data_IF_774163420119
#
_entry.id   IF_774163420119
#
_cell.length_a   1.000
_cell.length_b   1.000
_cell.length_c   1.000
_cell.angle_alpha   90.00
_cell.angle_beta   90.00
_cell.angle_gamma   90.00
#
_symmetry.space_group_name_H-M   'P 1'
#
loop_
_entity.id
_entity.type
_entity.pdbx_description
1 polymer ?
#
# COMPACT_ATOMS: atom_id res chain seq x y z
N UNK A 1 5.65 13.36 -1.38
CA UNK A 1 5.62 12.97 -2.67
C UNK A 1 4.79 14.10 -4.00
N UNK A 2 4.68 13.50 -5.01
CA UNK A 2 3.58 14.07 -6.02
C UNK A 2 2.45 13.15 -5.89
N UNK A 3 0.80 13.99 -6.37
CA UNK A 3 -0.25 13.22 -6.39
C UNK A 3 -0.25 13.16 -7.90
N UNK A 4 -0.49 12.16 -8.78
CA UNK A 4 -1.20 12.32 -9.85
C UNK A 4 -3.08 12.30 -9.61
N UNK A 5 -3.22 12.88 -10.31
CA UNK A 5 -4.62 13.68 -10.66
C UNK A 5 -5.32 12.64 -12.15
N UNK A 6 -6.06 11.97 -11.99
CA UNK A 6 -6.85 11.79 -12.96
C UNK A 6 -7.97 12.40 -13.23
N UNK A 7 -8.40 13.02 -14.19
CA UNK A 7 -9.48 14.38 -14.50
C UNK A 7 -10.24 13.57 -15.60
N UNK A 8 -11.59 13.29 -15.16
CA UNK A 8 -12.82 12.86 -16.08
C UNK A 8 -13.36 14.46 -16.83
N UNK A 9 -13.28 14.18 -17.93
CA UNK A 9 -14.37 15.44 -18.53
C UNK A 9 -16.15 14.96 -18.25
N UNK A 10 -16.36 16.20 -17.55
CA UNK A 10 -17.52 16.18 -16.70
C UNK A 10 -17.73 15.19 -15.57
N UNK A 11 -16.52 14.34 -14.89
CA UNK A 11 -16.82 13.51 -13.94
C UNK A 11 -16.00 13.96 -12.58
N UNK A 12 -15.85 13.07 -11.76
CA UNK A 12 -14.58 13.31 -10.63
C UNK A 12 -13.36 13.27 -10.89
N UNK A 13 -12.89 14.15 -10.01
CA UNK A 13 -11.26 14.13 -10.17
C UNK A 13 -10.85 13.15 -9.51
N UNK A 14 -9.79 12.42 -9.87
CA UNK A 14 -9.29 11.00 -8.69
C UNK A 14 -8.12 10.93 -8.84
N UNK A 15 -7.79 11.43 -7.31
CA UNK A 15 -6.42 10.95 -6.78
C UNK A 15 -5.55 9.48 -7.25
N UNK A 16 -4.73 9.28 -7.70
CA UNK A 16 -4.08 7.89 -7.79
C UNK A 16 -3.50 8.01 -6.36
N UNK A 17 -3.63 6.81 -5.78
CA UNK A 17 -2.83 5.83 -5.07
C UNK A 17 -1.80 4.87 -5.66
N UNK A 18 -0.36 5.26 -5.69
CA UNK A 18 0.07 4.35 -6.09
C UNK A 18 1.60 3.62 -5.53
N UNK A 19 2.34 2.80 -5.03
CA UNK A 19 3.43 2.76 -4.74
C UNK A 19 3.79 0.97 -4.79
N UNK A 20 5.19 0.80 -4.58
CA UNK A 20 5.45 -0.56 -4.15
C UNK A 20 6.23 -0.44 -2.85
N UNK A 21 5.93 -1.64 -1.46
CA UNK A 21 6.34 -0.99 -0.20
C UNK A 21 6.98 -2.56 -0.48
N UNK A 22 8.68 -2.76 0.32
CA UNK A 22 9.15 -3.25 0.36
C UNK A 22 10.09 -3.49 1.77
N UNK A 23 10.50 -4.66 2.43
CA UNK A 23 11.04 -4.31 3.77
C UNK A 23 12.74 -4.98 3.62
N UNK A 24 13.54 -3.75 3.18
CA UNK A 24 15.06 -3.91 2.98
C UNK A 24 15.88 -4.45 3.48
N UNK A 25 15.55 -5.43 4.66
CA UNK A 25 16.15 -5.89 5.58
C UNK A 25 15.44 -6.74 7.02
N UNK A 26 15.37 -7.67 8.04
CA UNK A 26 14.91 -7.79 8.87
C UNK A 26 14.70 -6.91 9.62
N UNK A 27 13.79 -6.49 10.47
CA UNK A 27 14.23 -5.68 11.74
C UNK A 27 14.25 -4.63 11.31
N UNK A 28 14.49 -4.01 10.05
CA UNK A 28 14.84 -2.87 9.52
C UNK A 28 13.65 -1.76 9.14
N UNK A 29 12.47 -2.19 9.23
CA UNK A 29 10.80 -1.90 8.50
C UNK A 29 10.77 -2.27 7.23
N UNK A 30 9.62 -1.72 6.97
CA UNK A 30 9.08 -1.65 5.51
C UNK A 30 9.07 0.25 5.13
N UNK A 31 9.34 -0.02 4.31
CA UNK A 31 9.44 1.06 3.47
C UNK A 31 8.72 1.49 1.76
N UNK A 32 8.13 2.65 1.31
CA UNK A 32 7.70 2.97 0.25
C UNK A 32 8.90 3.51 -0.58
N UNK A 33 9.26 2.14 -1.45
CA UNK A 33 10.44 2.40 -2.79
C UNK A 33 9.74 3.62 -3.33
N UNK A 34 10.76 4.91 -3.70
CA UNK A 34 10.92 5.85 -4.41
C UNK A 34 12.46 5.51 -4.96
N UNK A 35 13.00 5.15 -6.00
CA UNK A 35 14.03 4.87 -6.08
C UNK A 35 13.70 5.37 -8.23
N UNK A 36 14.98 5.22 -9.51
CA UNK A 36 15.16 5.47 -10.59
C UNK A 36 14.05 4.74 -11.24
N UNK A 37 13.32 3.32 -10.61
CA UNK A 37 12.52 2.47 -10.82
C UNK A 37 11.26 2.86 -10.63
N UNK A 38 10.78 2.83 -9.88
CA UNK A 38 9.65 3.24 -8.64
C UNK A 38 9.34 4.36 -8.33
N UNK A 39 8.30 5.15 -8.57
CA UNK A 39 7.56 6.25 -8.55
C UNK A 39 6.61 6.42 -8.06
N UNK A 40 6.25 6.80 -6.50
CA UNK A 40 4.83 6.62 -5.71
C UNK A 40 4.25 7.84 -6.16
N UNK A 41 2.91 7.43 -6.39
CA UNK A 41 1.48 8.61 -6.31
C UNK A 41 0.50 8.43 -4.84
N UNK A 42 0.54 10.00 -4.86
CA UNK A 42 -0.40 9.87 -3.55
C UNK A 42 -0.32 9.26 -2.11
N UNK A 43 0.60 8.64 -1.99
CA UNK A 43 1.23 7.74 -0.65
C UNK A 43 1.97 8.57 0.16
N UNK A 44 2.19 9.79 1.43
CA UNK A 44 2.78 10.36 1.69
C UNK A 44 3.98 9.65 2.53
N UNK A 45 3.30 8.21 3.43
CA UNK A 45 4.55 7.28 4.31
C UNK A 45 3.87 6.41 4.58
N UNK A 46 4.50 6.00 5.29
CA UNK A 46 4.06 4.21 5.74
C UNK A 46 5.00 3.75 7.41
N UNK A 47 3.83 3.67 8.12
CA UNK A 47 4.33 3.43 9.21
C UNK A 47 4.12 2.14 9.69
N UNK A 48 5.09 1.42 10.28
CA UNK A 48 5.19 -0.23 10.37
C UNK A 48 4.38 -0.48 11.91
N UNK A 49 3.36 -0.80 12.13
CA UNK A 49 2.62 -1.40 13.56
C UNK A 49 2.61 -2.72 13.69
N UNK A 50 2.48 -3.19 15.12
CA UNK A 50 3.15 -4.47 15.22
C UNK A 50 2.11 -6.07 14.45
N UNK A 51 0.93 -5.60 13.75
CA UNK A 51 -0.07 -6.33 12.79
C UNK A 51 -0.43 -5.91 11.90
N UNK A 52 -0.14 -4.49 11.96
CA UNK A 52 -0.14 -4.45 10.09
C UNK A 52 0.84 -3.13 9.39
N UNK A 53 0.85 -2.39 8.07
CA UNK A 53 1.10 -1.89 7.81
C UNK A 53 0.02 -0.41 7.49
N UNK A 54 0.47 0.79 7.70
CA UNK A 54 0.02 2.05 7.67
C UNK A 54 0.69 3.05 6.44
N UNK A 55 -0.25 3.23 5.66
CA UNK A 55 0.12 4.33 4.38
C UNK A 55 -0.46 5.13 4.78
N UNK A 56 0.07 6.76 5.03
CA UNK A 56 -0.49 7.65 4.79
C UNK A 56 -0.86 8.59 3.42
N UNK A 57 -1.95 8.76 3.11
CA UNK A 57 -2.38 9.43 1.92
C UNK A 57 -3.46 10.90 2.01
N UNK A 58 -2.93 11.39 2.49
CA UNK A 58 -3.33 12.54 2.93
C UNK A 58 -3.61 13.73 1.60
N UNK A 59 -4.64 13.37 0.61
CA UNK A 59 -4.37 13.61 -1.07
C UNK A 59 -6.30 15.01 -0.39
N UNK A 60 -7.02 14.82 -0.05
CA UNK A 60 -7.78 15.61 0.24
C UNK A 60 -9.37 14.87 -0.41
N UNK A 61 -8.91 13.48 -0.01
CA UNK A 61 -9.90 12.60 -0.57
C UNK A 61 -11.51 12.96 0.53
N UNK A 62 -12.62 13.09 -0.84
CA UNK A 62 -14.11 13.10 -0.15
C UNK A 62 -14.98 11.66 0.06
N UNK A 63 -14.19 10.70 -0.62
CA UNK A 63 -14.67 9.22 -1.42
C UNK A 63 -13.18 8.03 -1.26
N UNK A 64 -13.55 7.74 -1.09
CA UNK A 64 -13.30 6.03 -1.76
C UNK A 64 -13.65 5.40 -3.01
N UNK A 65 -12.94 5.48 -4.09
CA UNK A 65 -13.39 4.86 -5.00
C UNK A 65 -12.91 3.00 -5.26
N UNK A 66 -11.74 2.96 -4.84
CA UNK A 66 -10.94 1.74 -4.78
C UNK A 66 -9.49 2.02 -4.35
N UNK A 67 -9.13 0.60 -3.76
CA UNK A 67 -7.49 0.60 -3.08
C UNK A 67 -7.37 -1.23 -2.86
N UNK A 68 -6.31 -1.57 -4.01
CA UNK A 68 -6.29 -2.72 -4.11
C UNK A 68 -4.95 -2.94 -3.18
N UNK A 69 -4.22 -4.06 -2.89
CA UNK A 69 -2.88 -4.81 -2.34
C UNK A 69 -2.65 -5.87 -2.54
N UNK A 70 -1.88 -5.84 -3.45
CA UNK A 70 -1.12 -7.62 -3.92
C UNK A 70 -0.09 -7.71 -3.45
N UNK A 71 -0.12 -9.02 -3.30
CA UNK A 71 1.42 -9.53 -2.97
C UNK A 71 2.61 -9.57 -4.22
N UNK A 72 3.44 -9.51 -4.83
CA UNK A 72 4.29 -10.55 -5.56
C UNK A 72 4.50 -11.47 -5.84
N UNK A 73 5.13 -12.22 -6.96
CA UNK A 73 5.51 -13.41 -7.05
C UNK A 73 6.15 -14.31 -5.98
N UNK A 74 7.14 -13.60 -5.24
CA UNK A 74 7.76 -14.12 -4.17
C UNK A 74 7.13 -14.47 -3.06
N UNK A 75 5.83 -13.50 -3.14
CA UNK A 75 5.12 -13.52 -2.03
C UNK A 75 4.00 -14.50 -2.03
N UNK A 76 3.46 -14.79 -2.73
CA UNK A 76 2.57 -15.44 -3.71
C UNK A 76 3.12 -16.96 -2.85
N UNK A 77 3.87 -17.11 -3.66
CA UNK A 77 4.18 -18.69 -3.72
C UNK A 77 5.01 -18.82 -2.25
N UNK A 78 4.86 -18.01 -1.24
CA UNK A 78 4.91 -18.90 0.10
C UNK A 78 3.74 -18.36 0.60
N UNK A 79 2.39 -18.52 -0.24
CA UNK A 79 1.22 -18.48 0.29
C UNK A 79 0.76 -17.07 1.55
N UNK A 80 1.45 -16.07 1.00
CA UNK A 80 1.07 -14.47 2.02
C UNK A 80 0.37 -14.00 1.29
N UNK A 81 -1.03 -13.75 2.13
CA UNK A 81 -2.21 -12.72 1.92
C UNK A 81 -1.99 -11.44 2.09
N UNK A 82 -2.50 -10.43 1.40
CA UNK A 82 -2.88 -9.21 2.08
C UNK A 82 -4.38 -8.77 2.06
N UNK A 83 -4.86 -7.87 2.98
CA UNK A 83 -5.69 -7.41 2.91
C UNK A 83 -5.84 -5.36 3.28
N UNK A 84 -6.60 -4.85 2.65
CA UNK A 84 -6.33 -3.41 2.55
C UNK A 84 -7.81 -2.67 3.84
N UNK A 85 -7.91 -2.21 4.52
CA UNK A 85 -8.85 -1.27 5.39
C UNK A 85 -8.45 0.19 5.01
N UNK A 86 -10.03 0.53 3.84
CA UNK A 86 -9.29 1.83 3.69
C UNK A 86 -9.79 2.88 4.14
N UNK A 87 -9.30 4.14 4.77
CA UNK A 87 -9.99 5.33 4.91
C UNK A 87 -9.54 6.52 4.01
N UNK A 88 -9.79 8.25 4.20
CA UNK A 88 -9.54 8.96 3.29
C UNK A 88 -8.42 9.37 3.43
N UNK A 89 -7.73 9.35 4.22
CA UNK A 89 -6.05 9.75 4.44
C UNK A 89 -5.20 9.30 4.85
N UNK A 90 -5.81 7.74 5.14
CA UNK A 90 -4.65 6.74 5.68
C UNK A 90 -5.47 5.04 5.15
N UNK A 91 -4.61 4.52 4.79
CA UNK A 91 -5.17 2.60 4.78
C UNK A 91 -4.31 1.60 5.26
N UNK A 92 -4.94 0.69 6.18
CA UNK A 92 -4.16 -0.28 6.82
C UNK A 92 -4.13 -1.47 5.95
N UNK A 93 -2.79 -2.12 6.15
CA UNK A 93 -2.64 -3.18 5.36
C UNK A 93 -2.32 -4.16 6.12
N UNK A 94 -3.27 -5.44 6.58
CA UNK A 94 -2.53 -6.65 7.15
C UNK A 94 -2.61 -7.62 6.33
N UNK A 95 -1.44 -8.39 6.77
CA UNK A 95 -0.96 -9.43 6.07
C UNK A 95 -1.00 -10.61 6.83
N UNK A 96 -1.24 -11.88 6.19
CA UNK A 96 -1.47 -12.94 6.41
C UNK A 96 -1.26 -14.69 5.65
N UNK A 97 -1.05 -15.36 6.44
CA UNK A 97 0.24 -16.51 5.73
C UNK A 97 -0.94 -17.60 5.81
N UNK A 98 -0.69 -18.79 4.97
CA UNK A 98 -1.62 -20.10 4.33
C UNK A 98 -3.20 -19.35 4.73
N UNK A 99 -3.60 -20.36 5.38
CA UNK A 99 -5.29 -20.36 6.03
C UNK A 99 -5.53 -19.62 7.28
N UNK A 100 -4.63 -18.93 7.78
CA UNK A 100 -4.47 -18.23 9.20
C UNK A 100 -5.98 -17.04 8.83
N UNK A 101 -6.26 -16.68 9.52
CA UNK A 101 -7.10 -15.33 10.08
C UNK A 101 -6.55 -14.44 10.68
N UNK A 102 -5.61 -14.21 11.23
CA UNK A 102 -4.57 -13.80 12.39
C UNK A 102 -3.55 -13.23 11.72
N UNK A 103 -3.65 -11.82 11.86
CA UNK A 103 -2.52 -10.72 10.99
C UNK A 103 -0.90 -11.60 11.29
N UNK A 104 -0.02 -11.67 10.37
CA UNK A 104 1.47 -12.05 10.26
C UNK A 104 1.67 -10.91 10.84
N UNK A 105 2.41 -10.40 11.70
CA UNK A 105 3.54 -9.82 12.41
C UNK A 105 4.57 -9.15 10.67
N UNK A 106 4.71 -7.45 10.95
CA UNK A 106 5.07 -7.00 9.23
C UNK A 106 6.37 -6.80 9.41
N UNK A 107 7.04 -7.25 10.83
CA UNK A 107 8.56 -6.92 11.12
C UNK A 107 9.05 -8.07 10.79
N UNK A 108 8.26 -9.25 10.72
CA UNK A 108 8.97 -10.77 10.84
C UNK A 108 9.26 -11.35 9.12
N UNK A 109 8.35 -10.07 8.07
CA UNK A 109 7.84 -10.60 6.71
C UNK A 109 9.32 -10.14 5.76
N UNK A 110 10.41 -10.69 6.20
CA UNK A 110 11.80 -9.91 5.07
C UNK A 110 11.79 -11.38 3.85
N UNK A 111 12.27 -10.55 2.74
CA UNK A 111 12.25 -11.11 1.55
C UNK A 111 13.07 -9.54 0.43
N UNK A 112 14.23 -10.42 0.58
CA UNK A 112 15.27 -9.16 -0.32
C UNK A 112 14.73 -8.86 -1.54
N UNK A 113 13.67 -9.58 -1.79
CA UNK A 113 12.97 -9.40 -3.63
C UNK A 113 11.61 -8.99 -3.25
N UNK A 114 11.05 -9.46 -2.32
CA UNK A 114 9.59 -9.22 -1.59
C UNK A 114 8.94 -8.22 -1.94
N UNK A 115 7.83 -8.35 -2.61
CA UNK A 115 6.99 -6.67 -2.92
C UNK A 115 5.56 -6.41 -2.25
N UNK A 116 4.93 -5.63 -1.97
CA UNK A 116 3.68 -5.61 -2.04
C UNK A 116 3.16 -4.27 -2.51
N UNK A 117 2.28 -4.39 -3.99
CA UNK A 117 1.53 -3.19 -5.04
C UNK A 117 0.49 -2.81 -4.62
N UNK A 118 0.63 -1.50 -4.52
CA UNK A 118 -0.83 -1.31 -3.68
C UNK A 118 -0.58 0.14 -5.13
N UNK A 119 -2.61 -0.41 -5.39
CA UNK A 119 -3.09 0.65 -6.63
C UNK A 119 -4.53 1.47 -5.98
N UNK A 120 -4.62 2.51 -6.45
CA UNK A 120 -6.36 2.68 -5.61
C UNK A 120 -6.35 4.17 -6.11
N UNK A 121 -7.83 4.33 -6.30
CA UNK A 121 -8.28 5.96 -6.77
C UNK A 121 -9.18 6.39 -5.43
N UNK A 122 -9.27 7.70 -5.37
CA UNK A 122 -9.86 8.48 -4.62
C UNK A 122 -10.37 9.39 -5.08
N UNK A 123 -11.58 9.93 -4.55
CA UNK A 123 -12.38 10.93 -5.67
C UNK A 123 -12.06 12.36 -4.43
N UNK A 124 -11.82 12.86 -5.09
CA UNK A 124 -11.21 14.72 -4.41
C UNK A 124 -12.11 15.33 -4.73
N UNK A 125 -12.57 16.59 -4.05
CA UNK A 125 -13.71 17.96 -3.58
C UNK A 125 -12.92 18.88 -4.66
#
# INVERSE_FOLDING_TARGET
MTTHVLATEGGPRLALLSCVLRQKAAGAGWEVLADSAHAPSGVNGLIQHPDHLEITHPVGAVRVSSVQVTVDEYYAARALRCGVSVGLDLSRIYLYSGASTSPVAPASLYASSGNLWVTGLLELG
#
